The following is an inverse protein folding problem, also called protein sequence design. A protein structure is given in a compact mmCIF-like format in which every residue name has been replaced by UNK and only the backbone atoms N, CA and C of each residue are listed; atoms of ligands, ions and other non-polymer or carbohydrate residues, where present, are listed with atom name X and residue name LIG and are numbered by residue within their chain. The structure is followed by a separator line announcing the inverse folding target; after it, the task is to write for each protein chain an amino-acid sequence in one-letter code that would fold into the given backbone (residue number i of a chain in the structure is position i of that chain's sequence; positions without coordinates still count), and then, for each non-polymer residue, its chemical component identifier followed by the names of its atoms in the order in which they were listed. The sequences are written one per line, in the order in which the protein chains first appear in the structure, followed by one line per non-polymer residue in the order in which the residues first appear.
data_IF_884588501694
#
_entry.id   IF_884588501694
#
_cell.length_a   1.000
_cell.length_b   1.000
_cell.length_c   1.000
_cell.angle_alpha   90.00
_cell.angle_beta   90.00
_cell.angle_gamma   90.00
#
_symmetry.space_group_name_H-M   'P 1'
#
loop_
_entity.id
_entity.type
_entity.pdbx_description
1 polymer ?
#
# COMPACT_ATOMS: atom_id res chain seq x y z
N UNK A 1 5.25 14.62 0.94
CA UNK A 1 5.82 13.45 0.78
C UNK A 1 5.36 13.26 -0.43
N UNK A 2 6.90 12.57 -1.47
CA UNK A 2 5.98 12.18 -2.69
C UNK A 2 5.28 10.97 -2.79
N UNK A 3 4.16 11.08 -3.83
CA UNK A 3 3.68 10.46 -3.74
C UNK A 3 4.47 8.80 -4.39
N UNK A 4 3.68 7.60 -3.21
CA UNK A 4 3.53 6.17 -3.58
C UNK A 4 3.02 5.89 -5.11
N UNK A 5 4.43 5.75 -5.78
CA UNK A 5 3.73 5.42 -7.41
C UNK A 5 3.25 3.16 -7.86
N UNK A 6 2.10 3.13 -7.44
CA UNK A 6 1.79 1.46 -7.17
C UNK A 6 0.81 1.04 -9.01
N UNK A 7 1.07 -0.29 -9.01
CA UNK A 7 0.55 -0.75 -9.92
C UNK A 7 -1.02 -0.78 -9.91
N UNK A 8 -1.69 -1.07 -10.97
CA UNK A 8 -3.48 -1.06 -10.40
C UNK A 8 -3.48 -2.05 -8.98
N UNK A 9 -3.33 -3.09 -9.68
CA UNK A 9 -3.96 -4.27 -8.56
C UNK A 9 -3.14 -3.59 -7.21
N UNK A 10 -2.16 -3.02 -6.67
CA UNK A 10 -1.88 -2.67 -5.38
C UNK A 10 -2.34 -1.05 -5.15
N UNK A 11 -2.74 -0.28 -5.79
CA UNK A 11 -3.38 0.78 -5.79
C UNK A 11 -5.16 0.16 -5.62
N UNK A 12 -5.97 -0.53 -6.30
CA UNK A 12 -7.00 -0.97 -5.79
C UNK A 12 -6.86 -1.62 -4.80
N UNK A 13 -6.01 -2.12 -3.76
CA UNK A 13 -5.90 -2.34 -2.41
C UNK A 13 -6.10 -1.28 -1.10
N UNK A 14 -4.68 -0.26 -1.72
CA UNK A 14 -4.93 0.75 -0.66
C UNK A 14 -6.42 1.77 -0.92
N UNK A 15 -6.84 1.68 -2.63
CA UNK A 15 -7.99 2.57 -2.38
C UNK A 15 -8.79 1.77 -1.58
N UNK A 16 -9.17 -0.01 -1.82
CA UNK A 16 -9.98 -0.17 -1.11
C UNK A 16 -10.10 -0.11 0.64
N UNK A 17 -8.70 0.28 1.13
CA UNK A 17 -8.46 -0.09 2.58
C UNK A 17 -8.93 1.31 2.77
N UNK A 18 -8.71 2.47 2.23
CA UNK A 18 -8.76 4.31 2.25
C UNK A 18 -10.33 4.23 1.94
N UNK A 19 -11.15 3.42 1.46
CA UNK A 19 -12.24 3.98 0.93
C UNK A 19 -13.41 4.37 2.48
N UNK A 20 -14.28 5.29 1.87
CA UNK A 20 -15.02 5.66 3.03
C UNK A 20 -15.92 4.96 3.25
N UNK A 21 -16.37 4.79 4.59
CA UNK A 21 -17.79 4.21 5.31
C UNK A 21 -19.04 4.44 4.36
N UNK A 22 -19.17 3.04 3.70
CA UNK A 22 -20.79 3.22 3.12
C UNK A 22 -20.50 2.69 2.21
N UNK A 23 -19.54 2.62 0.96
CA UNK A 23 -19.10 1.99 0.34
C UNK A 23 -18.30 0.36 0.17
N UNK A 24 -18.49 0.04 -0.78
CA UNK A 24 -18.44 -1.83 -0.69
C UNK A 24 -16.69 -1.76 -0.64
N UNK A 25 -16.16 -2.11 0.35
CA UNK A 25 -14.92 -2.93 0.71
C UNK A 25 -14.84 -4.05 -0.28
N UNK A 26 -13.86 -3.71 -1.19
CA UNK A 26 -13.30 -5.07 -2.09
C UNK A 26 -12.75 -6.39 -0.77
N UNK A 27 -12.77 -7.30 -1.78
CA UNK A 27 -12.36 -8.81 -0.62
C UNK A 27 -11.18 -8.95 -0.56
N UNK A 28 -10.00 -8.16 -0.49
CA UNK A 28 -9.18 -8.00 -0.49
C UNK A 28 -8.46 -9.04 0.52
N UNK A 29 -7.71 -10.15 0.41
CA UNK A 29 -6.68 -10.96 0.66
C UNK A 29 -5.57 -10.42 1.10
N UNK A 30 -4.95 -11.50 2.12
CA UNK A 30 -3.58 -11.23 2.70
C UNK A 30 -2.54 -11.04 2.30
N UNK A 31 -2.19 -11.98 1.13
CA UNK A 31 -1.30 -11.96 -0.08
C UNK A 31 -1.54 -10.97 -0.71
N UNK A 32 -2.58 -10.13 -1.25
CA UNK A 32 -2.83 -8.52 -2.28
C UNK A 32 -2.34 -7.89 -1.28
N UNK A 33 -2.72 -7.19 0.18
CA UNK A 33 -2.29 -6.39 1.32
C UNK A 33 -0.60 -6.60 1.27
N UNK A 34 -0.05 -7.88 1.12
CA UNK A 34 1.28 -8.24 1.17
C UNK A 34 1.92 -7.89 0.00
N UNK A 35 1.93 -7.78 -1.02
CA UNK A 35 2.06 -7.32 -2.44
C UNK A 35 1.92 -6.13 -2.43
N UNK A 36 1.07 -5.49 -1.95
CA UNK A 36 0.79 -3.70 -2.09
C UNK A 36 1.91 -3.24 -1.03
N UNK A 37 2.09 -3.41 -0.24
CA UNK A 37 3.00 -2.98 1.08
C UNK A 37 4.29 -3.20 0.38
N UNK A 38 4.72 -4.48 -0.09
CA UNK A 38 6.14 -4.33 -0.88
C UNK A 38 6.12 -4.04 -1.68
N UNK A 39 5.18 -3.11 -2.76
CA UNK A 39 5.17 -2.56 -3.54
C UNK A 39 5.23 -0.96 -3.29
N UNK A 40 5.02 -0.56 -2.18
CA UNK A 40 5.17 0.84 -1.51
C UNK A 40 6.61 0.83 -0.62
N UNK A 41 6.97 -0.16 -0.77
CA UNK A 41 8.58 -0.14 -0.36
C UNK A 41 8.87 -1.08 0.75
N UNK A 42 7.97 -1.46 1.50
CA UNK A 42 8.02 -2.00 2.42
C UNK A 42 8.59 -3.66 2.83
N UNK A 43 9.40 -4.08 3.68
CA UNK A 43 10.31 -5.46 3.26
C UNK A 43 9.07 -6.89 4.32
N UNK A 44 8.64 -7.49 4.14
CA UNK A 44 7.92 -8.58 4.79
C UNK A 44 8.79 -9.75 5.71
N UNK A 45 8.95 -9.67 6.80
CA UNK A 45 9.40 -10.94 7.67
C UNK A 45 8.40 -11.39 8.16
N UNK A 46 9.04 -12.99 7.32
CA UNK A 46 8.71 -14.22 8.27
C UNK A 46 8.97 -14.50 9.53
N UNK A 47 8.81 -13.63 10.71
CA UNK A 47 9.20 -14.09 12.42
C UNK A 47 7.73 -14.43 12.72
N UNK A 48 7.72 -15.04 14.03
CA UNK A 48 6.67 -15.37 14.93
C UNK A 48 5.45 -14.18 14.87
N UNK A 49 6.03 -13.70 14.59
CA UNK A 49 4.51 -12.00 14.93
C UNK A 49 4.17 -11.91 13.54
N UNK A 50 4.88 -12.16 11.84
CA UNK A 50 4.65 -11.41 10.96
C UNK A 50 5.36 -9.85 10.57
N UNK A 51 5.77 -9.36 10.22
CA UNK A 51 6.24 -8.12 10.08
C UNK A 51 6.15 -6.96 8.68
N UNK A 52 5.81 -5.62 8.66
CA UNK A 52 6.33 -5.39 7.82
C UNK A 52 7.40 -3.84 8.19
N UNK A 53 8.39 -4.16 7.85
CA UNK A 53 9.69 -2.80 7.92
C UNK A 53 9.51 -1.96 6.70
N UNK A 54 9.36 -0.37 7.20
CA UNK A 54 9.01 0.79 5.95
C UNK A 54 10.77 0.46 5.37
N UNK A 55 10.30 1.24 4.31
CA UNK A 55 11.80 1.76 3.54
C UNK A 55 12.28 2.71 4.42
N UNK A 56 14.36 3.24 4.41
CA UNK A 56 14.67 3.86 5.14
C UNK A 56 14.33 5.73 5.28
N UNK A 57 13.94 6.02 4.23
CA UNK A 57 13.64 7.63 4.37
C UNK A 57 12.04 7.65 4.77
N UNK A 58 11.38 6.59 5.47
CA UNK A 58 10.13 6.40 5.95
C UNK A 58 10.59 6.15 7.44
N UNK A 59 10.20 7.29 8.30
CA UNK A 59 10.76 7.32 9.89
C UNK A 59 9.57 6.95 10.33
N UNK A 60 9.17 5.51 10.34
CA UNK A 60 8.66 4.87 11.91
C UNK A 60 8.50 3.73 12.43
N UNK A 61 9.50 2.97 12.46
CA UNK A 61 10.00 1.33 12.74
C UNK A 61 8.68 0.39 12.27
N UNK A 62 8.48 -0.79 12.24
CA UNK A 62 8.28 -1.31 11.75
C UNK A 62 6.51 -1.16 12.59
N UNK A 63 5.63 -1.09 11.33
CA UNK A 63 4.11 -0.67 11.57
C UNK A 63 2.94 -1.65 12.02
N UNK A 64 3.11 -2.74 11.31
CA UNK A 64 2.21 -4.15 11.13
C UNK A 64 3.16 -4.88 11.56
N UNK A 65 2.29 -5.85 12.37
CA UNK A 65 2.31 -6.92 12.84
C UNK A 65 1.21 -7.91 12.95
N UNK A 66 1.19 -8.63 11.28
CA UNK A 66 0.40 -9.75 10.75
C UNK A 66 0.89 -11.06 11.46
N UNK A 67 0.27 -11.31 12.56
CA UNK A 67 0.08 -12.77 12.76
C UNK A 67 -0.72 -13.52 11.90
N UNK A 68 -0.24 -14.16 10.58
CA UNK A 68 -1.05 -14.58 9.81
C UNK A 68 0.17 -15.43 9.16
N UNK A 69 -0.47 -16.81 9.82
CA UNK A 69 0.24 -17.82 9.15
C UNK A 69 0.33 -18.50 7.45
N UNK A 70 1.45 -18.82 7.18
CA UNK A 70 1.30 -19.61 5.30
C UNK A 70 -0.01 -19.68 5.29
N UNK A 71 -0.59 -20.36 5.89
CA UNK A 71 -1.54 -20.83 5.74
C UNK A 71 -2.88 -20.35 5.77
N UNK A 72 -2.61 -19.07 6.24
CA UNK A 72 -4.23 -17.95 6.07
C UNK A 72 -3.55 -16.69 5.00
N UNK A 73 -2.90 -16.81 4.22
CA UNK A 73 -2.41 -16.24 3.37
C UNK A 73 -3.33 -15.54 2.22
N UNK A 74 -4.05 -16.77 1.83
CA UNK A 74 -5.50 -16.88 0.61
C UNK A 74 -6.65 -16.16 1.75
N UNK A 75 -6.88 -15.82 2.74
CA UNK A 75 -8.14 -15.66 3.74
C UNK A 75 -7.99 -14.06 3.22
N UNK A 76 -9.60 -13.58 2.92
CA UNK A 76 -10.19 -12.40 3.37
C UNK A 76 -9.57 -11.76 4.20
N UNK A 77 -9.50 -10.61 4.27
CA UNK A 77 -9.38 -9.48 5.68
C UNK A 77 -10.53 -8.82 5.63
N UNK A 78 -11.07 -9.08 6.78
CA UNK A 78 -12.07 -9.03 7.43
C UNK A 78 -12.51 -7.35 7.76
N UNK A 79 -13.24 -6.63 7.71
CA UNK A 79 -13.75 -5.43 7.96
C UNK A 79 -13.33 -4.52 9.08
N UNK A 80 -13.11 -5.08 10.10
CA UNK A 80 -12.77 -4.64 11.13
C UNK A 80 -10.93 -4.32 11.65
N UNK A 81 -10.47 -5.59 10.80
CA UNK A 81 -8.78 -5.73 10.63
C UNK A 81 -8.88 -4.54 9.38
N UNK A 82 -9.24 -4.09 8.32
CA UNK A 82 -9.43 -3.45 7.43
C UNK A 82 -8.58 -2.00 8.05
N UNK A 83 -10.10 -1.41 8.99
CA UNK A 83 -9.75 -0.26 9.83
C UNK A 83 -8.97 -0.27 10.38
N UNK A 84 -8.29 -1.52 11.26
CA UNK A 84 -7.28 -1.56 11.96
C UNK A 84 -6.18 -0.87 11.56
N UNK A 85 -6.24 -1.51 10.25
CA UNK A 85 -5.11 -1.37 9.16
C UNK A 85 -4.74 0.13 8.38
N UNK A 86 -5.86 0.63 8.02
CA UNK A 86 -6.46 2.01 7.87
C UNK A 86 -5.89 2.87 8.64
N UNK A 87 -6.35 2.96 9.66
CA UNK A 87 -5.83 3.54 11.01
C UNK A 87 -4.27 3.76 12.00
N UNK A 88 -3.91 2.34 11.61
CA UNK A 88 -2.40 2.14 11.68
C UNK A 88 -1.43 3.40 10.92
N UNK A 89 -1.77 2.80 9.34
CA UNK A 89 -1.50 3.29 8.17
C UNK A 89 -1.35 5.17 8.61
N UNK A 90 -2.35 5.49 8.74
CA UNK A 90 -2.91 7.09 9.16
C UNK A 90 -2.10 7.64 10.18
N UNK A 91 -2.24 6.78 11.49
CA UNK A 91 -1.34 7.42 12.74
C UNK A 91 0.13 7.42 12.30
N UNK A 92 0.60 6.62 11.86
CA UNK A 92 2.29 6.70 11.61
C UNK A 92 2.92 7.17 10.34
N UNK A 93 2.02 7.12 9.54
CA UNK A 93 2.54 7.59 8.22
C UNK A 93 1.99 9.06 7.67
N UNK A 94 0.65 9.16 8.03
CA UNK A 94 -0.31 10.22 7.86
C UNK A 94 -0.86 10.12 6.35
N UNK A 95 -0.60 8.83 6.25
CA UNK A 95 -1.10 8.26 4.89
C UNK A 95 -3.20 8.28 4.56
N UNK A 96 -3.17 8.70 3.38
CA UNK A 96 -4.45 9.04 3.05
C UNK A 96 -4.58 8.03 1.65
N UNK A 97 -5.40 8.66 1.04
CA UNK A 97 -5.98 7.76 -1.01
C UNK A 97 -4.76 8.83 -1.28
N UNK A 98 -4.75 9.86 -1.27
CA UNK A 98 -3.64 10.72 -1.98
C UNK A 98 -2.64 10.48 -1.71
N UNK A 99 -1.98 10.12 -1.18
CA UNK A 99 -0.82 9.18 -0.42
C UNK A 99 -0.34 8.15 -1.68
N UNK A 100 -1.26 7.93 -2.41
CA UNK A 100 -0.47 6.71 -3.51
C UNK A 100 -1.37 7.22 -4.96
N UNK A 101 -0.31 7.16 -6.05
CA UNK A 101 -0.47 7.48 -7.35
C UNK A 101 -0.62 6.25 -7.99
N UNK A 102 -1.87 6.06 -9.06
CA UNK A 102 -1.69 4.73 -9.95
C UNK A 102 -0.57 4.78 -10.86
N UNK A 103 0.01 3.67 -11.12
CA UNK A 103 1.44 3.86 -11.85
C UNK A 103 0.42 4.39 -13.19
N UNK A 104 0.21 5.56 -14.04
CA UNK A 104 0.01 6.03 -14.65
C UNK A 104 0.82 6.30 -15.91
N UNK A 105 0.43 6.25 -17.73
CA UNK A 105 0.99 6.27 -18.39
C UNK A 105 2.37 7.26 -17.86
N UNK A 106 3.71 7.09 -18.90
CA UNK A 106 4.36 8.21 -19.05
C UNK A 106 3.91 9.46 -19.37
N UNK A 107 3.45 10.19 -19.01
CA UNK A 107 3.51 11.38 -18.91
C UNK A 107 4.98 12.05 -19.59
N UNK A 108 5.36 11.29 -20.65
CA UNK A 108 6.53 12.04 -21.57
C UNK A 108 6.54 13.25 -21.29
N UNK A 109 6.81 14.27 -20.63
CA UNK A 109 7.30 15.13 -20.38
C UNK A 109 7.75 15.57 -22.03
N UNK A 110 7.07 17.26 -22.37
CA UNK A 110 8.11 17.11 -23.87
C UNK A 110 9.29 17.64 -23.84
N UNK A 111 10.37 16.68 -24.38
CA UNK A 111 11.88 16.85 -23.99
C UNK A 111 11.49 17.91 -24.98
N UNK A 112 12.83 19.21 -24.48
CA UNK A 112 12.97 20.28 -25.57
C UNK A 112 13.10 19.60 -26.79
N UNK A 113 12.35 20.32 -27.72
CA UNK A 113 11.94 20.31 -29.20
C UNK A 113 13.19 20.90 -29.26
N UNK A 114 14.32 20.52 -29.61
CA UNK A 114 15.45 21.29 -30.40
C UNK A 114 14.75 21.61 -32.38
N UNK A 115 14.73 22.87 -32.25
CA UNK A 115 14.89 22.92 -33.14
C UNK A 115 16.28 23.86 -34.33
N UNK A 116 16.45 22.85 -35.01
CA UNK A 116 17.51 22.79 -35.83
C UNK A 116 17.02 23.88 -37.13
N UNK A 117 17.62 24.85 -36.34
CA UNK A 117 17.17 25.93 -37.73
C UNK A 117 18.15 26.16 -39.32
#
# INVERSE_FOLDING_TARGET
MDPIVLKRKQYEVFDSLFNAAGQPHMKITHVELIKAMEAAGFKFRWDKRGRFDPPANMNGGSVYIFNVTHDKLGNHIDAARQDEIKRLLHEKYGWTLGSFELTGDAVIAPGPRVFVL
#
